data_IF_785026100988
#
_entry.id   IF_785026100988
#
_cell.length_a   1.000
_cell.length_b   1.000
_cell.length_c   1.000
_cell.angle_alpha   90.00
_cell.angle_beta   90.00
_cell.angle_gamma   90.00
#
_symmetry.space_group_name_H-M   'P 1'
#
loop_
_entity.id
_entity.type
_entity.pdbx_description
1 polymer ?
#
# COMPACT_ATOMS: atom_id res chain seq x y z
N UNK A 1 25.99 -9.67 9.60
CA UNK A 1 24.12 -9.40 9.89
C UNK A 1 23.85 -7.94 8.93
N UNK A 2 22.70 -8.23 8.53
CA UNK A 2 22.46 -6.63 7.57
C UNK A 2 21.62 -5.59 8.81
N UNK A 3 22.35 -4.52 8.20
CA UNK A 3 21.06 -3.59 8.93
C UNK A 3 20.50 -3.03 7.91
N UNK A 4 18.86 -2.39 8.96
CA UNK A 4 17.94 -1.96 8.01
C UNK A 4 18.16 -0.75 7.53
N UNK A 5 18.35 -0.17 6.76
CA UNK A 5 18.43 1.31 6.49
C UNK A 5 17.01 1.85 5.70
N UNK A 6 17.42 3.41 5.38
CA UNK A 6 16.19 3.85 4.31
C UNK A 6 17.56 4.79 3.41
N UNK A 7 16.89 4.84 1.89
CA UNK A 7 18.03 5.41 1.42
C UNK A 7 17.49 6.93 1.80
N UNK A 8 18.03 7.93 2.02
CA UNK A 8 18.31 9.75 2.21
C UNK A 8 18.56 10.44 1.15
N UNK A 9 18.79 10.08 0.10
CA UNK A 9 18.55 10.39 -1.33
C UNK A 9 17.37 10.84 -1.80
N UNK A 10 17.05 11.74 -2.85
CA UNK A 10 15.64 11.42 -3.47
C UNK A 10 15.58 10.21 -4.38
N UNK A 11 17.19 10.25 -5.30
CA UNK A 11 16.75 8.97 -6.49
C UNK A 11 18.46 8.22 -5.44
N UNK A 12 18.18 6.80 -5.88
CA UNK A 12 19.65 6.10 -5.35
C UNK A 12 19.52 4.78 -6.61
N UNK A 13 20.02 5.17 -7.54
CA UNK A 13 20.46 3.86 -8.68
C UNK A 13 21.15 2.83 -7.80
N UNK A 14 20.42 1.53 -8.53
CA UNK A 14 21.28 0.22 -7.78
C UNK A 14 21.86 -0.33 -8.77
N UNK A 15 22.77 -1.10 -8.39
CA UNK A 15 24.01 -1.59 -9.41
C UNK A 15 23.88 -3.21 -9.46
N UNK A 16 24.38 -4.09 -10.37
CA UNK A 16 24.70 -5.56 -10.12
C UNK A 16 25.72 -5.42 -9.66
N UNK A 17 26.65 -4.61 -10.19
CA UNK A 17 27.99 -4.53 -9.82
C UNK A 17 28.46 -3.49 -9.97
N UNK A 18 29.67 -3.50 -9.10
CA UNK A 18 30.58 -2.27 -8.83
C UNK A 18 31.10 -1.71 -10.02
N UNK A 19 31.11 -0.20 -9.45
CA UNK A 19 31.99 1.16 -10.81
C UNK A 19 30.36 1.07 -11.47
N UNK A 20 29.57 1.19 -11.03
CA UNK A 20 28.25 1.59 -11.64
C UNK A 20 27.80 0.68 -12.77
N UNK A 21 28.36 -0.67 -12.87
CA UNK A 21 27.65 -1.22 -13.88
C UNK A 21 26.69 -2.49 -13.71
N UNK A 22 25.83 -3.01 -14.74
CA UNK A 22 24.98 -3.38 -14.90
C UNK A 22 23.06 -2.52 -13.63
N UNK A 23 22.73 -1.81 -14.19
CA UNK A 23 21.85 -1.54 -13.61
C UNK A 23 20.81 -2.40 -13.36
N UNK A 24 20.03 -1.82 -12.09
CA UNK A 24 19.09 -3.46 -11.65
C UNK A 24 17.90 -1.90 -11.52
N UNK A 25 17.93 -1.42 -10.64
CA UNK A 25 16.89 -0.27 -10.58
C UNK A 25 16.89 1.16 -9.89
N UNK A 26 16.06 1.98 -9.61
CA UNK A 26 16.39 2.86 -8.49
C UNK A 26 14.79 2.54 -7.65
N UNK A 27 16.11 3.65 -6.23
CA UNK A 27 15.21 3.42 -5.14
C UNK A 27 14.82 5.07 -4.67
N UNK A 28 13.88 4.90 -4.44
CA UNK A 28 13.44 6.99 -4.09
C UNK A 28 13.61 6.89 -2.53
N UNK A 29 13.58 8.21 -2.04
CA UNK A 29 14.04 8.55 -0.53
C UNK A 29 12.71 7.61 0.60
N UNK A 30 13.26 7.51 1.23
CA UNK A 30 12.54 6.32 2.77
C UNK A 30 12.40 5.09 2.13
N UNK A 31 12.81 4.44 0.84
CA UNK A 31 12.67 3.33 0.98
C UNK A 31 13.60 2.40 1.14
N UNK A 32 13.09 1.10 2.01
CA UNK A 32 14.02 0.22 2.59
C UNK A 32 14.98 -0.72 2.22
N UNK A 33 16.02 -0.52 2.37
CA UNK A 33 17.59 -1.54 2.01
C UNK A 33 18.12 -2.46 3.31
N UNK A 34 18.45 -3.67 2.97
CA UNK A 34 19.46 -3.78 4.07
C UNK A 34 20.56 -3.66 3.67
N UNK A 35 21.78 -3.20 4.44
CA UNK A 35 22.55 -3.16 4.14
C UNK A 35 23.63 -3.79 4.87
N UNK A 36 24.43 -4.68 3.96
CA UNK A 36 25.16 -5.84 4.31
C UNK A 36 26.96 -5.12 4.12
N UNK A 37 27.17 -4.29 3.60
CA UNK A 37 28.43 -3.65 3.88
C UNK A 37 28.51 -2.37 3.58
N UNK A 38 29.01 -1.18 4.10
CA UNK A 38 29.35 0.04 3.58
C UNK A 38 31.02 0.20 3.89
N UNK A 39 31.35 0.86 2.90
CA UNK A 39 33.14 1.20 2.66
C UNK A 39 32.83 2.76 2.47
N UNK A 40 34.12 3.33 2.15
CA UNK A 40 33.79 4.62 1.77
C UNK A 40 33.61 5.41 -0.25
N UNK A 41 33.56 3.72 -0.80
CA UNK A 41 33.56 4.25 -2.19
C UNK A 41 32.09 3.45 -2.50
N UNK A 42 31.55 2.86 -1.70
CA UNK A 42 29.85 2.20 -1.65
C UNK A 42 29.60 1.40 -0.63
N UNK A 43 28.01 1.09 -0.94
CA UNK A 43 27.41 0.66 -0.07
C UNK A 43 26.54 -1.21 -0.86
N UNK A 44 26.53 -1.95 0.19
CA UNK A 44 26.32 -3.41 -0.57
C UNK A 44 25.44 -3.62 -0.06
N UNK A 45 24.39 -4.03 -0.60
CA UNK A 45 22.78 -3.82 -0.47
C UNK A 45 22.22 -4.95 -0.66
N UNK A 46 21.37 -6.15 0.00
CA UNK A 46 20.60 -7.12 0.18
C UNK A 46 19.02 -6.16 -0.24
N UNK A 47 18.35 -6.67 -1.58
CA UNK A 47 17.19 -6.35 -1.75
C UNK A 47 16.12 -7.31 -2.28
N UNK A 48 14.65 -7.25 -2.34
CA UNK A 48 14.56 -8.18 -2.80
C UNK A 48 13.19 -7.80 -4.11
N UNK A 49 13.06 -8.52 -4.98
CA UNK A 49 12.14 -8.81 -6.26
C UNK A 49 11.57 -9.75 -5.98
N UNK A 50 10.20 -9.84 -6.96
CA UNK A 50 9.19 -10.61 -7.10
C UNK A 50 9.59 -11.05 -8.65
N UNK A 51 9.31 -12.85 -8.54
CA UNK A 51 10.09 -13.37 -10.51
C UNK A 51 8.28 -14.14 -10.14
N UNK A 52 7.63 -14.32 -11.45
CA UNK A 52 6.58 -14.57 -12.00
C UNK A 52 6.85 -15.80 -12.84
N UNK A 53 6.62 -17.14 -11.96
CA UNK A 53 6.86 -18.04 -12.78
C UNK A 53 5.48 -18.68 -13.59
N UNK A 54 6.14 -19.85 -14.75
CA UNK A 54 5.29 -20.31 -15.62
C UNK A 54 3.65 -20.59 -14.90
N UNK A 55 3.93 -20.96 -13.70
CA UNK A 55 2.32 -21.72 -12.79
C UNK A 55 1.98 -20.58 -12.56
N UNK A 56 1.99 -18.89 -12.66
CA UNK A 56 1.69 -18.06 -12.23
C UNK A 56 2.08 -17.80 -10.96
N UNK A 57 2.76 -18.86 -10.18
CA UNK A 57 3.60 -18.32 -8.83
C UNK A 57 4.49 -16.84 -8.47
N UNK A 58 3.82 -16.28 -7.54
CA UNK A 58 5.28 -14.96 -7.51
C UNK A 58 6.15 -15.39 -6.21
N UNK A 59 7.25 -15.36 -6.39
CA UNK A 59 7.95 -15.58 -5.49
C UNK A 59 9.62 -14.61 -5.07
N UNK A 60 9.53 -15.08 -4.14
CA UNK A 60 10.65 -13.00 -3.86
C UNK A 60 12.04 -14.43 -3.70
N UNK A 61 13.06 -13.22 -4.95
CA UNK A 61 14.33 -13.50 -5.50
C UNK A 61 15.30 -12.18 -4.63
N UNK A 62 16.04 -13.09 -3.58
CA UNK A 62 16.67 -12.35 -3.47
C UNK A 62 18.20 -11.68 -4.36
N UNK A 63 18.40 -10.21 -4.38
CA UNK A 63 19.24 -9.65 -5.06
C UNK A 63 20.34 -8.93 -3.86
N UNK A 64 21.74 -9.28 -4.50
CA UNK A 64 23.06 -8.45 -4.28
C UNK A 64 23.03 -7.00 -5.29
N UNK A 65 23.19 -5.99 -4.76
CA UNK A 65 23.21 -4.76 -5.22
C UNK A 65 24.15 -3.67 -4.55
N UNK A 66 24.74 -2.60 -5.33
CA UNK A 66 25.51 -1.77 -4.62
C UNK A 66 24.87 -0.53 -4.87
N UNK A 67 25.10 0.55 -4.15
CA UNK A 67 25.09 1.67 -4.30
C UNK A 67 26.49 2.48 -4.09
N UNK A 68 26.48 3.34 -4.93
CA UNK A 68 27.52 4.22 -4.92
C UNK A 68 27.62 6.23 -5.34
N UNK A 69 28.02 7.06 -4.29
CA UNK A 69 27.86 7.99 -4.85
C UNK A 69 28.25 8.43 -6.13
N UNK A 70 27.76 9.72 -7.11
CA UNK A 70 27.97 9.94 -8.08
C UNK A 70 29.07 11.11 -7.96
N UNK A 71 30.44 10.67 -8.61
CA UNK A 71 31.32 11.76 -8.62
C UNK A 71 31.14 13.07 -8.41
N UNK A 72 30.43 13.51 -8.94
CA UNK A 72 29.83 14.96 -9.55
C UNK A 72 28.75 15.52 -8.02
N UNK A 73 28.22 14.73 -7.00
CA UNK A 73 27.70 15.72 -6.28
C UNK A 73 28.08 15.91 -4.83
N UNK A 74 29.31 15.15 -4.47
CA UNK A 74 30.17 15.63 -3.54
C UNK A 74 30.06 14.66 -2.34
N UNK A 75 28.64 13.97 -2.39
CA UNK A 75 28.35 12.75 -1.63
C UNK A 75 29.16 12.22 -0.70
N UNK A 76 28.72 11.86 0.16
CA UNK A 76 29.87 10.14 0.98
C UNK A 76 28.53 9.12 0.48
N UNK A 77 29.65 7.97 1.32
CA UNK A 77 28.54 7.06 1.26
C UNK A 77 27.52 6.62 2.27
N UNK A 78 28.02 7.41 3.38
CA UNK A 78 26.94 7.83 4.36
C UNK A 78 26.06 8.91 4.58
N UNK A 79 26.15 9.22 3.23
CA UNK A 79 24.70 10.53 2.84
C UNK A 79 23.91 9.96 2.06
N UNK A 80 23.86 8.66 1.67
CA UNK A 80 23.12 7.91 0.59
C UNK A 80 22.00 6.99 1.44
N UNK A 81 22.51 6.86 2.64
CA UNK A 81 21.37 6.01 3.52
C UNK A 81 21.54 5.89 4.67
N UNK A 82 20.27 6.40 5.70
CA UNK A 82 20.43 6.22 6.86
C UNK A 82 19.62 4.93 7.77
N UNK A 83 19.41 4.77 9.36
CA UNK A 83 18.61 3.77 9.95
C UNK A 83 17.62 3.99 9.98
N UNK A 84 17.13 2.78 9.99
CA UNK A 84 15.40 3.06 9.92
C UNK A 84 14.89 3.94 11.02
N UNK A 85 15.96 3.45 11.74
CA UNK A 85 14.89 4.26 13.13
C UNK A 85 15.01 5.45 12.66
N UNK A 86 15.59 6.31 11.76
CA UNK A 86 15.34 7.55 11.79
C UNK A 86 14.59 7.61 10.18
N UNK A 87 14.00 7.01 10.27
CA UNK A 87 12.61 7.12 8.80
C UNK A 87 11.62 7.93 9.36
N UNK A 88 11.86 9.42 8.66
CA UNK A 88 11.18 10.66 9.13
C UNK A 88 10.14 10.45 7.38
N UNK A 89 10.17 9.63 6.69
CA UNK A 89 9.45 10.09 5.07
C UNK A 89 8.05 9.44 5.20
N UNK A 90 7.13 10.27 5.51
CA UNK A 90 5.50 10.22 4.43
C UNK A 90 5.24 9.54 3.27
N UNK A 91 5.40 8.42 2.81
CA UNK A 91 5.04 7.96 1.47
C UNK A 91 3.53 8.02 1.39
N UNK A 92 2.87 9.31 0.30
CA UNK A 92 1.61 9.19 -0.42
C UNK A 92 1.53 8.66 -1.94
N UNK A 93 1.10 7.70 -1.99
CA UNK A 93 0.56 7.15 -3.35
C UNK A 93 -0.97 7.45 -3.95
N UNK A 94 -1.24 8.20 -4.91
CA UNK A 94 -2.39 8.58 -5.16
C UNK A 94 -2.05 7.74 -6.45
N UNK A 95 -3.33 7.00 -6.47
CA UNK A 95 -3.55 5.51 -7.35
C UNK A 95 -4.88 6.21 -8.59
N UNK A 96 -4.39 6.02 -10.10
CA UNK A 96 -5.08 6.52 -11.25
C UNK A 96 -5.67 5.34 -10.83
N UNK A 97 -7.60 5.20 -10.77
CA UNK A 97 -8.31 4.45 -10.61
C UNK A 97 -9.36 4.83 -11.96
N UNK A 98 -9.10 5.75 -12.49
CA UNK A 98 -10.04 5.93 -14.01
C UNK A 98 -10.83 7.18 -13.28
N UNK A 99 -11.97 6.92 -12.74
CA UNK A 99 -13.06 7.40 -11.59
C UNK A 99 -12.46 7.17 -10.17
N UNK A 100 -12.87 8.65 -9.98
CA UNK A 100 -12.57 8.55 -8.45
C UNK A 100 -11.73 8.19 -7.80
N UNK A 101 -11.32 8.60 -6.52
CA UNK A 101 -10.16 8.76 -5.96
C UNK A 101 -9.51 7.33 -5.28
N UNK A 102 -8.66 7.26 -4.91
CA UNK A 102 -7.56 6.31 -4.46
C UNK A 102 -6.60 6.19 -3.73
N UNK A 103 -6.23 6.05 -2.58
CA UNK A 103 -4.56 6.69 -2.11
C UNK A 103 -4.34 5.48 -1.08
N UNK A 104 -2.91 5.74 -0.82
CA UNK A 104 -2.07 4.71 -0.27
C UNK A 104 -0.89 5.96 0.76
N UNK A 105 -1.15 5.44 2.14
CA UNK A 105 -0.79 6.79 2.77
C UNK A 105 0.22 5.16 3.41
N UNK A 106 1.57 5.58 3.52
CA UNK A 106 2.86 5.20 4.27
C UNK A 106 3.07 5.51 5.18
N UNK A 107 3.21 5.65 6.49
CA UNK A 107 4.00 6.25 7.52
C UNK A 107 5.17 6.04 7.92
N UNK A 108 6.43 6.71 8.43
CA UNK A 108 7.73 6.04 8.43
C UNK A 108 7.94 4.91 9.35
N UNK A 109 6.92 4.90 10.32
CA UNK A 109 7.20 3.12 10.89
C UNK A 109 6.32 2.17 10.44
N UNK A 110 6.17 2.98 8.75
CA UNK A 110 5.56 1.69 8.13
C UNK A 110 4.01 1.02 8.28
N UNK A 111 3.18 1.96 8.76
CA UNK A 111 2.02 1.63 9.01
C UNK A 111 1.72 2.27 7.18
N UNK A 112 0.11 1.20 7.12
CA UNK A 112 -0.48 1.45 5.76
C UNK A 112 -1.79 2.04 5.97
N UNK A 113 -2.01 2.99 5.40
CA UNK A 113 -3.61 3.29 5.43
C UNK A 113 -3.90 3.70 3.90
N UNK A 114 -5.43 3.24 3.68
CA UNK A 114 -6.02 2.72 2.21
C UNK A 114 -7.45 4.28 2.48
N UNK A 115 -6.68 5.13 1.60
CA UNK A 115 -7.84 6.18 1.47
C UNK A 115 -8.67 5.71 0.39
N UNK A 116 -10.09 5.53 0.40
CA UNK A 116 -10.98 5.39 -0.95
C UNK A 116 -10.57 4.75 -1.94
N UNK A 117 -10.96 3.94 -2.85
CA UNK A 117 -10.83 2.72 -3.71
C UNK A 117 -11.17 2.96 -5.32
N UNK A 118 -11.95 4.18 -5.60
CA UNK A 118 -12.39 3.92 -7.08
C UNK A 118 -13.77 3.22 -6.96
N UNK A 119 -13.95 3.30 -8.03
CA UNK A 119 -14.99 2.49 -8.89
C UNK A 119 -15.07 1.00 -9.31
N UNK A 120 -14.18 0.63 -9.44
CA UNK A 120 -13.82 -0.27 -10.15
C UNK A 120 -12.44 -0.97 -9.54
N UNK A 121 -11.97 -2.06 -10.31
CA UNK A 121 -11.08 -3.36 -9.73
C UNK A 121 -9.19 -2.70 -9.71
N UNK A 122 -9.45 -1.47 -10.33
CA UNK A 122 -7.72 -0.92 -10.37
C UNK A 122 -7.38 -0.43 -9.42
N UNK A 123 -7.55 -0.01 -8.22
CA UNK A 123 -7.33 0.03 -6.80
C UNK A 123 -6.96 -1.40 -5.94
N UNK A 124 -7.60 -2.28 -6.06
CA UNK A 124 -7.02 -3.74 -5.75
C UNK A 124 -6.07 -4.46 -6.59
N UNK A 125 -5.92 -4.09 -7.97
CA UNK A 125 -4.69 -4.55 -8.51
C UNK A 125 -3.49 -3.75 -7.97
N UNK A 126 -3.52 -2.76 -8.44
CA UNK A 126 -2.27 -1.35 -7.45
C UNK A 126 -1.55 -2.50 -6.45
N UNK A 127 -2.57 -2.48 -5.63
CA UNK A 127 -2.67 -2.71 -4.06
C UNK A 127 -1.82 -4.25 -4.03
N UNK A 128 -1.93 -5.18 -5.28
CA UNK A 128 -1.93 -6.72 -5.31
C UNK A 128 -0.01 -6.52 -5.87
N UNK A 129 0.16 -5.54 -6.50
CA UNK A 129 1.43 -5.08 -7.38
C UNK A 129 2.47 -4.70 -6.26
N UNK A 130 2.01 -3.68 -5.21
CA UNK A 130 2.47 -2.89 -4.36
C UNK A 130 3.11 -4.43 -2.89
N UNK A 131 2.00 -5.09 -2.65
CA UNK A 131 2.12 -5.93 -1.25
C UNK A 131 2.30 -7.48 -1.73
N UNK A 132 2.90 -7.63 -2.48
CA UNK A 132 3.62 -9.05 -2.88
C UNK A 132 3.52 -9.92 -1.31
N UNK A 133 3.26 -11.40 -1.82
CA UNK A 133 3.18 -12.30 -1.08
C UNK A 133 2.74 -12.12 -0.01
N UNK A 134 1.04 -11.76 0.19
CA UNK A 134 0.08 -12.01 1.00
C UNK A 134 -0.54 -13.25 0.88
N UNK A 135 -0.89 -13.77 1.86
CA UNK A 135 -1.91 -14.85 1.98
C UNK A 135 -2.95 -15.07 3.23
N UNK A 136 -3.84 -15.85 3.41
CA UNK A 136 -4.97 -15.63 4.32
C UNK A 136 -3.83 -15.92 5.42
N UNK A 137 -3.03 -16.53 5.75
CA UNK A 137 -2.36 -17.08 6.94
C UNK A 137 -1.16 -15.99 7.20
N UNK A 138 -0.92 -14.84 6.12
CA UNK A 138 -0.22 -13.41 6.38
C UNK A 138 -0.47 -12.60 5.78
N UNK A 139 -1.62 -11.94 5.85
CA UNK A 139 -2.56 -10.80 5.38
C UNK A 139 -1.17 -9.99 5.71
N UNK A 140 -1.69 -8.68 4.71
CA UNK A 140 -0.93 -7.02 4.95
C UNK A 140 -1.55 -6.94 5.87
N UNK A 141 -1.18 -6.22 6.86
CA UNK A 141 -1.74 -5.47 7.72
C UNK A 141 -2.00 -4.01 7.49
N UNK A 142 -3.33 -3.31 7.74
CA UNK A 142 -3.77 -1.98 7.11
C UNK A 142 -3.91 -1.48 8.36
N UNK A 143 -3.43 -0.30 8.65
CA UNK A 143 -3.59 0.37 10.10
C UNK A 143 -5.36 1.25 9.89
N UNK A 144 -5.61 1.66 8.81
CA UNK A 144 -7.07 1.98 8.66
C UNK A 144 -7.24 1.84 7.44
N UNK A 145 -8.94 1.92 7.25
CA UNK A 145 -9.37 2.32 5.38
C UNK A 145 -10.17 3.44 5.73
N UNK A 146 -9.73 4.52 5.32
CA UNK A 146 -10.79 5.85 5.21
C UNK A 146 -11.39 5.74 4.15
N UNK A 147 -12.86 5.81 3.90
CA UNK A 147 -13.80 6.39 3.16
C UNK A 147 -14.05 7.56 3.37
N UNK A 148 -14.22 8.89 2.54
CA UNK A 148 -14.00 10.08 2.12
C UNK A 148 -15.75 10.32 2.44
N UNK A 149 -16.63 9.98 1.89
CA UNK A 149 -18.05 10.22 1.47
C UNK A 149 -18.68 8.75 0.61
N UNK A 150 -20.11 8.84 0.48
CA UNK A 150 -20.62 7.90 0.48
C UNK A 150 -21.39 7.76 -1.20
N UNK A 151 -20.30 7.97 -2.38
CA UNK A 151 -20.32 8.12 -3.61
C UNK A 151 -19.51 7.13 -4.59
N UNK A 152 -20.27 5.88 -4.94
CA UNK A 152 -20.05 4.84 -5.40
C UNK A 152 -18.53 4.51 -6.02
N UNK A 153 -17.62 5.91 -6.82
CA UNK A 153 -16.33 5.77 -7.16
C UNK A 153 -15.35 5.82 -6.02
N UNK A 154 -15.70 6.11 -5.00
CA UNK A 154 -14.47 6.18 -3.48
C UNK A 154 -14.80 4.75 -3.17
N UNK A 155 -16.07 4.36 -2.93
CA UNK A 155 -15.60 3.33 -2.34
C UNK A 155 -15.96 1.49 -3.10
N UNK A 156 -16.77 1.87 -4.17
CA UNK A 156 -17.19 0.72 -4.59
C UNK A 156 -15.98 -0.31 -5.41
N UNK A 157 -14.60 0.31 -5.38
CA UNK A 157 -13.51 -0.66 -5.91
C UNK A 157 -13.30 -1.41 -4.39
N UNK A 158 -13.38 -0.65 -3.42
CA UNK A 158 -13.06 -1.36 -1.59
C UNK A 158 -12.88 -2.88 -1.82
N UNK A 159 -14.24 -3.45 -2.24
CA UNK A 159 -14.92 -5.26 -2.26
C UNK A 159 -14.16 -5.85 -3.35
N UNK A 160 -13.28 -4.99 -4.43
CA UNK A 160 -12.54 -5.35 -4.92
C UNK A 160 -10.90 -6.60 -4.28
N UNK A 161 -10.93 -5.69 -3.62
CA UNK A 161 -9.53 -5.95 -2.77
C UNK A 161 -10.07 -7.63 -2.07
N UNK A 162 -11.16 -7.90 -1.18
CA UNK A 162 -12.03 -9.37 -1.29
C UNK A 162 -11.74 -9.96 -2.31
N UNK A 163 -12.75 -9.77 -3.26
CA UNK A 163 -12.86 -10.52 -4.91
C UNK A 163 -11.45 -11.12 -5.23
N UNK A 164 -10.44 -10.61 -5.17
CA UNK A 164 -9.49 -10.56 -5.60
C UNK A 164 -8.38 -11.72 -4.47
N UNK A 165 -9.27 -11.82 -3.80
CA UNK A 165 -8.62 -13.58 -3.06
C UNK A 165 -8.41 -14.41 -3.63
N UNK A 166 -9.43 -14.68 -4.36
CA UNK A 166 -10.16 -15.70 -4.82
C UNK A 166 -9.60 -15.70 -6.74
N UNK A 167 -9.27 -14.55 -6.76
CA UNK A 167 -8.76 -14.64 -8.37
C UNK A 167 -7.79 -15.58 -8.73
N UNK A 168 -8.07 -16.12 -10.39
CA UNK A 168 -7.08 -17.04 -10.92
C UNK A 168 -5.70 -16.66 -11.14
N UNK A 169 -5.62 -15.56 -11.65
CA UNK A 169 -3.90 -14.71 -11.52
C UNK A 169 -3.49 -14.90 -9.90
N UNK A 170 -2.84 -15.36 -9.82
CA UNK A 170 -2.15 -15.44 -8.30
C UNK A 170 -1.62 -14.35 -7.96
N UNK A 171 -1.01 -13.56 -9.06
CA UNK A 171 -0.28 -11.98 -8.69
C UNK A 171 -1.39 -11.09 -8.65
N UNK A 172 -2.56 -11.29 -9.04
CA UNK A 172 -3.53 -10.35 -8.79
C UNK A 172 -4.29 -10.61 -7.42
N UNK A 173 -3.98 -11.36 -6.36
CA UNK A 173 -4.39 -11.84 -5.20
C UNK A 173 -3.87 -10.94 -4.01
N UNK A 174 -4.58 -10.51 -3.67
CA UNK A 174 -4.15 -9.59 -2.45
C UNK A 174 -5.44 -9.98 -1.00
N UNK A 175 -4.49 -10.12 0.29
CA UNK A 175 -5.03 -10.49 1.65
C UNK A 175 -4.76 -9.40 2.18
N UNK A 176 -5.63 -8.83 2.85
CA UNK A 176 -5.53 -7.71 3.77
C UNK A 176 -5.92 -8.04 5.14
N UNK A 177 -5.43 -7.36 5.86
CA UNK A 177 -6.10 -7.41 7.52
C UNK A 177 -6.43 -5.86 8.16
N UNK A 178 -7.17 -4.94 8.02
CA UNK A 178 -7.80 -3.67 7.94
C UNK A 178 -7.92 -3.71 9.59
N UNK A 179 -7.66 -2.63 10.63
CA UNK A 179 -7.58 -2.55 11.64
C UNK A 179 -8.63 -1.83 12.19
N UNK A 180 -9.16 -1.16 11.35
CA UNK A 180 -10.50 -0.26 11.62
C UNK A 180 -10.65 0.36 9.94
N UNK A 181 -11.95 1.10 10.20
CA UNK A 181 -12.26 1.24 8.80
C UNK A 181 -13.18 3.06 9.63
N UNK A 182 -12.64 4.08 8.71
CA UNK A 182 -13.59 5.70 9.06
C UNK A 182 -14.06 5.46 7.51
N UNK A 183 -15.33 6.50 7.71
CA UNK A 183 -15.95 6.97 6.92
C UNK A 183 -16.99 8.06 7.93
N UNK A 184 -17.77 9.03 7.26
CA UNK A 184 -18.34 10.12 7.55
C UNK A 184 -19.82 9.75 7.76
N UNK A 185 -20.24 8.87 7.92
CA UNK A 185 -21.38 8.01 7.97
C UNK A 185 -23.10 8.53 6.77
N UNK A 186 -22.62 8.93 5.72
CA UNK A 186 -23.26 9.71 5.04
C UNK A 186 -23.42 8.31 3.35
N UNK A 187 -24.68 7.49 3.53
CA UNK A 187 -24.94 6.72 2.29
C UNK A 187 -25.79 7.81 1.38
N UNK A 188 -25.59 8.17 0.38
CA UNK A 188 -26.09 8.36 -0.67
C UNK A 188 -27.15 7.47 -0.98
N UNK A 189 -28.72 7.31 -0.95
CA UNK A 189 -29.48 6.11 -1.27
C UNK A 189 -30.32 7.06 -1.65
N UNK A 190 -31.23 7.13 -2.77
CA UNK A 190 -32.63 7.35 -2.30
C UNK A 190 -33.55 7.75 -1.05
N UNK A 191 -34.04 8.15 -0.82
CA UNK A 191 -34.87 8.10 0.57
C UNK A 191 -36.09 7.42 0.48
N UNK A 192 -36.70 7.28 -0.38
CA UNK A 192 -37.45 6.54 -0.74
C UNK A 192 -37.65 5.16 -1.35
N UNK A 193 -38.37 4.48 -1.65
CA UNK A 193 -38.42 3.12 -2.76
C UNK A 193 -39.86 2.65 -2.73
N UNK A 194 -40.34 2.84 -3.60
CA UNK A 194 -41.97 2.64 -4.25
C UNK A 194 -42.85 3.38 -3.45
N UNK A 195 -42.29 4.58 -3.24
CA UNK A 195 -43.14 5.79 -2.91
C UNK A 195 -42.95 5.63 -1.31
N UNK A 196 -42.34 4.85 -0.26
CA UNK A 196 -42.32 4.83 0.55
C UNK A 196 -41.32 5.22 1.56
N UNK A 197 -40.78 5.96 2.77
CA UNK A 197 -39.81 6.45 2.92
C UNK A 197 -38.82 4.96 3.48
N UNK A 198 -37.89 4.86 3.29
CA UNK A 198 -36.39 3.75 3.46
C UNK A 198 -36.25 3.92 5.14
N UNK A 199 -36.59 3.15 6.03
CA UNK A 199 -36.35 2.73 6.88
C UNK A 199 -34.73 2.98 7.66
N UNK A 200 -34.06 3.67 8.48
CA UNK A 200 -32.48 3.82 9.17
C UNK A 200 -31.55 2.59 8.62
N UNK A 201 -32.14 1.26 9.15
CA UNK A 201 -31.51 0.45 9.04
C UNK A 201 -31.46 -0.26 6.91
N UNK A 202 -32.09 -0.03 6.99
CA UNK A 202 -31.61 0.37 4.97
C UNK A 202 -30.78 0.89 4.64
N UNK A 203 -30.94 2.27 5.14
CA UNK A 203 -30.19 3.65 4.72
C UNK A 203 -29.29 3.39 5.46
N UNK A 204 -28.26 2.74 6.31
CA UNK A 204 -27.02 3.07 7.51
C UNK A 204 -26.80 1.95 7.44
N UNK A 205 -27.37 0.60 7.49
CA UNK A 205 -27.38 -0.67 8.01
C UNK A 205 -27.77 -0.63 8.95
N UNK A 206 -27.23 -1.96 10.17
CA UNK A 206 -27.65 -1.89 11.53
C UNK A 206 -26.69 -0.41 12.52
N UNK A 207 -28.02 -0.13 13.38
CA UNK A 207 -28.09 1.13 14.19
C UNK A 207 -28.47 0.57 15.60
N UNK A 208 -27.28 1.43 16.63
CA UNK A 208 -27.90 1.38 17.76
C UNK A 208 -28.01 2.69 18.27
N UNK A 209 -29.34 3.22 19.15
CA UNK A 209 -29.12 4.63 20.16
C UNK A 209 -28.69 4.54 20.76
N UNK A 210 -28.26 5.90 21.36
CA UNK A 210 -27.92 6.37 22.71
C UNK A 210 -28.16 7.85 23.13
N UNK A 211 -29.34 7.68 23.88
CA UNK A 211 -29.56 8.98 23.95
C UNK A 211 -30.85 9.88 22.63
N UNK A 212 -30.16 10.53 22.32
CA UNK A 212 -30.92 11.39 21.04
C UNK A 212 -30.04 11.09 19.77
N UNK A 213 -28.41 10.27 20.06
CA UNK A 213 -27.60 10.09 18.74
C UNK A 213 -27.62 8.77 18.41
N UNK A 214 -27.55 8.73 17.05
CA UNK A 214 -27.83 7.17 16.63
C UNK A 214 -26.80 6.38 15.98
N UNK A 215 -25.68 5.33 16.27
CA UNK A 215 -24.36 5.29 16.01
C UNK A 215 -24.65 3.74 15.16
N UNK A 216 -23.75 3.57 13.72
CA UNK A 216 -23.79 2.52 12.82
C UNK A 216 -23.09 1.42 13.63
N UNK A 217 -23.79 0.34 13.82
CA UNK A 217 -22.78 -0.64 14.72
C UNK A 217 -22.26 -1.98 13.68
N UNK A 218 -22.58 -1.66 12.41
CA UNK A 218 -22.12 -2.65 11.98
C UNK A 218 -22.15 -2.16 10.23
N UNK A 219 -21.15 -2.68 9.69
CA UNK A 219 -21.18 -2.81 7.67
C UNK A 219 -22.09 -3.51 7.15
N UNK A 220 -23.48 -2.83 6.65
CA UNK A 220 -23.94 -3.84 5.38
C UNK A 220 -23.41 -3.74 4.28
N UNK A 221 -22.81 -5.05 3.98
CA UNK A 221 -22.57 -5.44 2.37
C UNK A 221 -23.54 -5.12 1.58
N UNK A 222 -23.16 -4.24 0.67
CA UNK A 222 -24.05 -3.73 -0.10
C UNK A 222 -23.99 -4.67 -1.61
N UNK A 223 -24.24 -5.81 -1.69
CA UNK A 223 -24.23 -6.72 -2.61
C UNK A 223 -25.44 -6.04 -4.19
#
# INVERSE_FOLDING_TARGET
MSTKCVINVDLADIWGEAGRKNFLRTLAWGDEVAVTKQDSARIEIETVYFNEHADGSILPVKEVGFIEPKKSSGLKTTDLVRPRSQNDVLKVNFVDVQQGDGAVIESPDGKVILVDGGDNQLFARYLAGRFRNTTAANPKEIECILVTHGDADHFVGLPEIFNSETNKEKRKRLFIQPKRYYHNGIVKRPSTKNGKKRPDIELLGPTRKVGTKTFITGWKTIC
#
